data_IF_773856458087
#
_entry.id   IF_773856458087
#
_cell.length_a   1.000
_cell.length_b   1.000
_cell.length_c   1.000
_cell.angle_alpha   90.00
_cell.angle_beta   90.00
_cell.angle_gamma   90.00
#
_symmetry.space_group_name_H-M   'P 1'
#
loop_
_entity.id
_entity.type
_entity.pdbx_description
1 polymer ?
#
# COMPACT_ATOMS: atom_id res chain seq x y z
N UNK A 1 -20.80 -13.17 2.28
CA UNK A 1 -20.25 -13.91 3.50
C UNK A 1 -18.41 -13.52 2.99
N UNK A 2 -17.44 -13.17 3.96
CA UNK A 2 -16.49 -13.18 4.03
C UNK A 2 -15.37 -14.74 4.07
N UNK A 3 -14.75 -14.62 3.35
CA UNK A 3 -14.02 -16.07 3.06
C UNK A 3 -12.67 -15.77 2.24
N UNK A 4 -12.11 -17.27 2.14
CA UNK A 4 -10.75 -17.67 1.42
C UNK A 4 -11.26 -18.74 0.53
N UNK A 5 -10.46 -18.94 -0.65
CA UNK A 5 -10.67 -20.31 -1.60
C UNK A 5 -9.35 -20.36 -1.71
N UNK A 6 -8.69 -21.82 -1.60
CA UNK A 6 -7.38 -22.48 -1.62
C UNK A 6 -7.30 -22.63 -3.39
N UNK A 7 -6.59 -22.67 -4.44
CA UNK A 7 -6.46 -23.06 -5.78
C UNK A 7 -5.11 -23.41 -5.75
N UNK A 8 -4.73 -24.73 -6.37
CA UNK A 8 -3.43 -25.10 -7.46
C UNK A 8 -3.36 -23.81 -9.03
N UNK A 9 -2.88 -22.63 -8.56
CA UNK A 9 -2.76 -21.79 -9.52
C UNK A 9 -1.72 -21.63 -8.89
N UNK A 10 -0.36 -21.07 -10.25
CA UNK A 10 1.07 -20.90 -10.26
C UNK A 10 1.01 -18.91 -9.72
N UNK A 11 1.75 -19.04 -8.86
CA UNK A 11 2.29 -18.38 -8.61
C UNK A 11 1.53 -16.76 -8.21
N UNK A 12 0.30 -16.70 -8.17
CA UNK A 12 -0.37 -15.13 -7.53
C UNK A 12 -1.24 -16.10 -6.62
N UNK A 13 -1.72 -15.06 -5.51
CA UNK A 13 -2.59 -14.99 -4.29
C UNK A 13 -3.33 -13.90 -5.00
N UNK A 14 -4.79 -13.37 -4.79
CA UNK A 14 -5.94 -12.33 -5.22
C UNK A 14 -6.59 -12.01 -4.48
N UNK A 15 -6.73 -10.81 -4.23
CA UNK A 15 -7.73 -9.96 -3.68
C UNK A 15 -9.22 -10.11 -3.59
N UNK A 16 -9.84 -10.90 -4.38
CA UNK A 16 -10.79 -11.38 -4.88
C UNK A 16 -11.98 -10.77 -4.03
N UNK A 17 -12.78 -9.95 -4.21
CA UNK A 17 -13.79 -9.13 -2.80
C UNK A 17 -15.06 -10.04 -2.44
N UNK A 18 -14.45 -10.32 -1.10
CA UNK A 18 -15.61 -10.98 -0.08
C UNK A 18 -14.88 -12.54 -0.55
N UNK A 19 -14.13 -13.05 -1.56
CA UNK A 19 -13.95 -14.57 -1.33
C UNK A 19 -12.40 -14.19 -1.82
N UNK A 20 -10.94 -14.39 -1.18
CA UNK A 20 -9.89 -14.31 -1.20
C UNK A 20 -9.45 -15.43 -2.12
N UNK A 21 -8.62 -15.41 -3.01
CA UNK A 21 -8.05 -16.86 -3.52
C UNK A 21 -6.51 -16.90 -2.87
N UNK A 22 -6.73 -17.73 -2.64
CA UNK A 22 -4.73 -18.28 -2.01
C UNK A 22 -4.69 -19.00 -2.86
N UNK A 23 -3.10 -19.25 -3.45
CA UNK A 23 -2.70 -19.87 -4.22
C UNK A 23 -1.60 -21.06 -3.21
N UNK A 24 -2.05 -22.50 -3.44
CA UNK A 24 -1.40 -23.22 -2.85
C UNK A 24 -0.61 -23.54 -2.12
N UNK A 25 0.66 -23.10 -2.60
CA UNK A 25 1.80 -22.51 -2.58
C UNK A 25 2.23 -21.30 -1.86
N UNK A 26 1.44 -20.36 -1.50
CA UNK A 26 1.50 -19.00 -0.89
C UNK A 26 0.43 -19.04 0.20
N UNK A 27 -0.16 -19.83 0.70
CA UNK A 27 -0.55 -20.26 2.07
C UNK A 27 0.23 -19.82 3.00
N UNK A 28 0.12 -18.62 3.60
CA UNK A 28 0.47 -18.08 4.89
C UNK A 28 0.33 -16.66 5.68
N UNK A 29 0.53 -16.62 6.77
CA UNK A 29 0.11 -15.15 7.31
C UNK A 29 0.51 -13.94 6.81
N UNK A 30 1.63 -14.17 6.55
CA UNK A 30 2.03 -13.00 5.20
C UNK A 30 1.00 -12.71 4.05
N UNK A 31 1.10 -13.85 2.79
CA UNK A 31 -0.02 -13.70 2.01
C UNK A 31 -1.40 -13.25 2.61
N UNK A 32 -2.19 -14.00 3.53
CA UNK A 32 -2.87 -14.36 4.22
C UNK A 32 -3.81 -12.20 4.34
N UNK A 33 -2.63 -11.66 5.19
CA UNK A 33 -2.94 -10.81 5.72
C UNK A 33 -2.59 -9.22 4.14
N UNK A 34 -1.59 -9.71 4.00
CA UNK A 34 -1.49 -9.07 2.17
C UNK A 34 -3.03 -8.84 1.55
N UNK A 35 -3.29 -9.62 1.21
CA UNK A 35 -4.64 -9.77 0.96
C UNK A 35 -6.11 -9.25 1.44
N UNK A 36 -5.91 -9.79 3.01
CA UNK A 36 -7.25 -8.66 3.78
C UNK A 36 -6.93 -7.40 3.38
N UNK A 37 -5.70 -7.12 3.38
CA UNK A 37 -4.92 -5.32 3.26
C UNK A 37 -5.79 -4.56 1.90
N UNK A 38 -5.75 -5.42 0.92
CA UNK A 38 -7.03 -4.84 -0.20
C UNK A 38 -8.03 -4.71 -0.32
N UNK A 39 -8.94 -5.42 1.06
CA UNK A 39 -10.49 -4.96 0.93
C UNK A 39 -10.97 -4.01 0.91
N UNK A 40 -9.40 -3.29 2.05
CA UNK A 40 -9.94 -1.86 1.73
C UNK A 40 -8.73 -0.92 0.44
N UNK A 41 -7.98 -1.37 0.29
CA UNK A 41 -6.91 -0.76 -0.68
C UNK A 41 -6.98 -1.57 -1.89
N UNK A 42 -7.70 -1.06 -3.12
CA UNK A 42 -8.16 -1.73 -4.02
C UNK A 42 -9.37 -1.92 -4.64
N UNK A 43 -10.17 -2.55 -3.19
CA UNK A 43 -11.38 -3.17 -3.50
C UNK A 43 -12.38 -2.16 -3.22
N UNK A 44 -12.25 -1.52 -2.03
CA UNK A 44 -12.81 -0.38 -1.38
C UNK A 44 -12.85 0.97 -2.06
N UNK A 45 -11.78 1.02 -1.88
CA UNK A 45 -11.47 2.31 -3.08
C UNK A 45 -10.09 2.10 -4.14
N UNK A 46 -11.01 1.90 -5.39
CA UNK A 46 -9.81 1.31 -6.60
C UNK A 46 -9.40 2.60 -7.36
N UNK A 47 -8.62 2.26 -7.90
CA UNK A 47 -7.11 3.35 -8.69
C UNK A 47 -8.39 3.76 -9.76
N UNK A 48 -8.43 5.40 -10.26
CA UNK A 48 -8.51 5.60 -11.41
C UNK A 48 -7.73 5.21 -12.50
N UNK A 49 -6.21 4.95 -12.34
CA UNK A 49 -5.42 4.73 -13.17
C UNK A 49 -4.38 3.73 -12.67
N UNK A 50 -3.93 2.94 -13.62
CA UNK A 50 -2.72 1.43 -13.29
C UNK A 50 -1.47 1.93 -12.54
N UNK A 51 -1.55 3.50 -13.22
CA UNK A 51 -0.03 4.02 -12.87
C UNK A 51 0.05 4.02 -11.11
N UNK A 52 -0.79 4.22 -10.49
CA UNK A 52 -1.22 4.48 -8.88
C UNK A 52 -1.26 2.76 -8.11
N UNK A 53 -0.75 2.03 -8.63
CA UNK A 53 -0.50 0.33 -8.26
C UNK A 53 0.07 0.38 -6.91
N UNK A 54 0.91 1.54 -6.34
CA UNK A 54 1.53 1.78 -5.05
C UNK A 54 0.24 1.39 -3.91
N UNK A 55 -0.52 1.98 -4.45
CA UNK A 55 -1.44 2.50 -3.26
C UNK A 55 -2.29 1.43 -3.19
N UNK A 56 -2.04 0.09 -4.14
CA UNK A 56 -2.79 -0.89 -3.31
C UNK A 56 -1.89 -1.85 -2.84
N UNK A 57 -0.95 -2.18 -3.86
CA UNK A 57 0.28 -2.87 -3.45
C UNK A 57 1.25 -2.63 -2.22
N UNK A 58 1.13 -1.31 -2.04
CA UNK A 58 1.99 -0.27 -1.18
C UNK A 58 1.44 -0.42 0.09
N UNK A 59 0.75 -0.05 0.50
CA UNK A 59 -0.59 -0.55 1.13
C UNK A 59 -0.83 -1.54 1.74
N UNK A 60 -0.92 -2.53 1.29
CA UNK A 60 -1.11 -4.06 1.27
C UNK A 60 0.21 -4.31 1.96
N UNK A 61 1.67 -4.57 1.65
CA UNK A 61 2.66 -4.36 1.67
C UNK A 61 3.19 -3.99 3.42
N UNK A 62 2.84 -2.50 3.71
CA UNK A 62 2.92 -2.36 4.34
C UNK A 62 2.26 -2.46 5.63
N UNK A 63 1.13 -2.93 5.67
CA UNK A 63 -0.10 -3.95 6.42
C UNK A 63 0.47 -5.08 6.53
N UNK A 64 0.99 -5.41 5.83
CA UNK A 64 1.45 -6.45 6.27
C UNK A 64 2.88 -6.57 6.74
N UNK A 65 3.77 -6.07 6.97
CA UNK A 65 5.10 -5.62 7.28
C UNK A 65 4.56 -4.91 8.65
N UNK A 66 4.07 -4.18 8.55
CA UNK A 66 3.12 -4.08 10.10
C UNK A 66 2.87 -5.25 11.02
N UNK A 67 1.64 -5.76 10.54
CA UNK A 67 1.59 -7.16 10.97
C UNK A 67 2.29 -8.20 11.45
N UNK A 68 3.37 -8.31 10.77
CA UNK A 68 4.71 -9.24 10.98
C UNK A 68 5.47 -8.93 12.65
N UNK A 69 5.78 -7.44 12.67
CA UNK A 69 6.22 -7.00 13.48
C UNK A 69 5.34 -6.16 14.60
N UNK A 70 3.94 -6.45 14.68
CA UNK A 70 2.88 -6.28 15.63
C UNK A 70 3.60 -6.17 17.21
N UNK A 71 4.19 -7.04 17.78
CA UNK A 71 4.28 -7.65 19.16
C UNK A 71 5.78 -7.19 19.15
N UNK A 72 6.59 -6.02 18.28
CA UNK A 72 7.76 -5.64 18.64
C UNK A 72 7.72 -4.86 17.87
N UNK A 73 7.15 -3.05 18.12
CA UNK A 73 7.29 -1.75 17.33
C UNK A 73 8.95 -1.22 17.03
N UNK A 74 9.83 -1.60 18.13
CA UNK A 74 11.08 -1.72 17.51
C UNK A 74 11.83 -2.29 16.53
N UNK A 75 11.77 -3.51 16.41
CA UNK A 75 11.73 -4.00 15.09
C UNK A 75 10.54 -3.81 14.04
N UNK A 76 9.77 -2.95 14.19
CA UNK A 76 9.19 -2.73 13.28
C UNK A 76 9.63 -1.23 12.30
N UNK A 77 10.45 -0.58 13.04
CA UNK A 77 11.24 0.79 12.54
C UNK A 77 12.25 0.15 11.99
N UNK A 78 13.10 -1.22 12.23
CA UNK A 78 14.63 -1.68 11.68
C UNK A 78 14.01 -2.52 10.31
N UNK A 79 13.25 -2.75 10.34
CA UNK A 79 12.63 -3.69 9.40
C UNK A 79 12.28 -2.63 8.03
N UNK A 80 11.55 -1.44 8.13
CA UNK A 80 11.19 -0.50 7.27
C UNK A 80 12.56 0.25 6.83
N UNK A 81 13.58 0.34 7.58
CA UNK A 81 14.78 0.84 7.57
C UNK A 81 15.54 0.12 6.63
N UNK A 82 15.67 -1.43 6.75
CA UNK A 82 15.68 -2.45 5.97
C UNK A 82 15.56 -2.42 4.90
N UNK A 83 14.03 -2.19 4.45
CA UNK A 83 13.00 -2.31 3.08
C UNK A 83 13.47 -1.07 2.56
N UNK A 84 14.09 0.10 3.37
CA UNK A 84 14.22 1.71 2.43
C UNK A 84 15.55 1.08 2.24
N UNK A 85 16.36 0.55 2.43
CA UNK A 85 17.76 0.38 2.14
C UNK A 85 17.94 -0.66 0.79
N UNK A 86 16.87 -1.69 1.06
CA UNK A 86 16.70 -2.63 -0.25
C UNK A 86 15.94 -1.54 -1.69
N UNK A 87 15.00 -0.77 -1.20
CA UNK A 87 14.59 -0.06 -2.09
C UNK A 87 15.27 0.91 -3.19
N UNK A 88 16.15 1.39 -2.21
CA UNK A 88 17.58 2.11 -2.86
C UNK A 88 18.59 1.43 -2.85
N UNK A 89 19.42 -0.09 -3.22
CA UNK A 89 19.78 -0.90 -3.31
C UNK A 89 19.40 -1.60 -5.19
N UNK A 90 17.78 -1.47 -5.35
CA UNK A 90 17.41 -2.43 -6.37
C UNK A 90 17.70 -1.10 -7.67
N UNK A 91 17.90 0.01 -7.31
CA UNK A 91 17.93 0.62 -8.51
C UNK A 91 17.12 0.96 -9.79
N UNK A 92 15.48 0.76 -9.57
CA UNK A 92 14.92 1.46 -9.96
C UNK A 92 14.59 2.62 -9.86
N UNK A 93 14.80 3.41 -11.40
CA UNK A 93 14.83 4.93 -10.95
C UNK A 93 13.54 5.22 -12.12
N UNK A 94 12.57 5.21 -11.66
CA UNK A 94 11.08 5.72 -12.40
C UNK A 94 10.00 6.18 -10.98
N UNK A 95 9.21 6.96 -11.24
CA UNK A 95 8.45 7.76 -10.77
C UNK A 95 7.55 6.67 -10.02
N UNK A 96 7.04 6.85 -8.76
CA UNK A 96 6.15 5.60 -7.98
C UNK A 96 5.09 5.52 -8.69
N UNK A 97 4.48 7.28 -8.82
CA UNK A 97 3.19 7.32 -9.17
C UNK A 97 3.05 6.98 -11.10
N UNK A 98 4.33 6.93 -11.70
CA UNK A 98 4.00 6.81 -13.22
C UNK A 98 5.11 5.63 -13.01
N UNK A 99 4.86 4.72 -12.66
CA UNK A 99 5.65 3.47 -13.25
C UNK A 99 5.52 3.35 -14.93
N UNK A 100 6.57 2.58 -15.89
CA UNK A 100 6.56 2.22 -17.28
C UNK A 100 5.51 0.73 -16.79
N UNK A 101 4.39 0.85 -18.05
CA UNK A 101 3.54 -0.25 -17.62
C UNK A 101 3.94 -2.15 -17.73
N UNK A 102 5.77 -1.76 -18.04
CA UNK A 102 5.81 -2.86 -17.37
C UNK A 102 6.56 -3.56 -16.11
N UNK A 103 6.14 -2.18 -15.50
CA UNK A 103 6.92 -2.34 -13.88
C UNK A 103 5.86 -2.08 -12.62
N UNK A 104 4.53 -2.19 -13.14
CA UNK A 104 2.92 -1.82 -12.64
C UNK A 104 2.98 -2.64 -11.46
N UNK A 105 3.66 -4.09 -11.07
CA UNK A 105 4.15 -5.01 -10.13
C UNK A 105 5.19 -5.28 -9.84
N UNK A 106 6.50 -4.02 -9.99
CA UNK A 106 7.44 -4.56 -9.34
C UNK A 106 8.13 -4.44 -8.08
N UNK A 107 9.31 -4.62 -7.80
CA UNK A 107 9.70 -4.16 -6.69
C UNK A 107 9.01 -3.33 -5.58
N UNK A 108 9.57 -1.89 -6.53
CA UNK A 108 9.25 -0.60 -5.89
C UNK A 108 8.04 -0.49 -5.91
N UNK A 109 7.27 -0.88 -6.52
CA UNK A 109 5.31 -0.56 -6.61
C UNK A 109 5.14 -1.08 -5.01
N UNK A 110 5.76 -2.32 -4.56
CA UNK A 110 5.07 -3.36 -3.42
C UNK A 110 6.31 -2.47 -1.83
N UNK A 111 7.19 -2.52 -2.10
CA UNK A 111 8.04 -1.97 -1.22
C UNK A 111 8.54 -0.55 -1.28
N UNK A 112 8.88 -0.14 -2.18
CA UNK A 112 8.55 1.47 -2.52
C UNK A 112 7.77 2.30 -2.03
N UNK A 113 6.45 1.53 -2.49
CA UNK A 113 5.00 1.63 -2.09
C UNK A 113 4.92 1.35 -0.69
N UNK A 114 5.21 0.52 0.28
CA UNK A 114 5.97 0.24 1.60
C UNK A 114 6.24 1.90 2.35
N UNK A 115 7.18 2.03 1.91
CA UNK A 115 8.14 3.40 2.26
C UNK A 115 7.65 4.37 2.32
N UNK A 116 6.85 4.73 0.90
CA UNK A 116 6.13 5.59 0.66
C UNK A 116 5.02 6.13 1.71
N UNK A 117 4.22 5.02 2.12
CA UNK A 117 3.16 4.99 3.28
C UNK A 117 3.89 4.76 4.66
N UNK A 118 5.28 4.62 5.14
CA UNK A 118 5.50 4.56 6.42
C UNK A 118 6.20 6.03 6.47
N UNK A 119 7.06 6.84 5.80
CA UNK A 119 7.46 8.05 5.61
C UNK A 119 6.02 9.18 5.63
N UNK A 120 5.22 8.97 4.90
CA UNK A 120 4.09 9.98 4.88
C UNK A 120 3.33 9.95 6.44
N UNK A 121 3.22 9.08 6.74
CA UNK A 121 3.18 8.43 8.03
C UNK A 121 3.63 9.31 9.65
N UNK A 122 4.57 9.13 9.28
CA UNK A 122 6.09 9.58 10.02
C UNK A 122 5.39 11.24 9.78
N UNK A 123 5.76 11.66 8.20
CA UNK A 123 5.77 13.17 8.15
C UNK A 123 4.31 13.48 8.44
N UNK A 124 3.15 12.94 9.10
CA UNK A 124 1.94 13.37 9.13
C UNK A 124 1.67 13.06 10.70
N UNK A 125 2.22 12.48 11.64
CA UNK A 125 2.37 11.80 12.68
C UNK A 125 0.47 10.55 12.89
N UNK A 126 0.63 9.88 13.75
CA UNK A 126 -0.22 8.88 13.47
C UNK A 126 -1.92 9.44 13.37
N UNK A 127 -2.03 10.22 14.43
CA UNK A 127 -3.62 11.23 14.54
C UNK A 127 -4.19 11.80 13.03
N UNK A 128 -3.27 12.14 12.43
CA UNK A 128 -3.43 12.68 11.13
C UNK A 128 -3.82 12.06 10.06
N UNK A 129 -2.47 10.93 10.56
CA UNK A 129 -2.39 9.96 8.61
C UNK A 129 -3.67 8.94 9.28
N UNK A 130 -3.95 8.45 10.73
CA UNK A 130 -5.35 7.65 10.08
C UNK A 130 -6.29 8.02 10.39
N UNK A 131 -6.87 9.35 10.69
CA UNK A 131 -8.15 10.20 10.46
C UNK A 131 -8.05 10.11 9.03
N UNK A 132 -7.14 11.02 8.05
CA UNK A 132 -6.77 11.05 6.86
C UNK A 132 -7.74 9.69 6.20
N UNK A 133 -6.99 8.77 6.87
CA UNK A 133 -7.36 6.94 5.77
C UNK A 133 -8.58 7.05 6.15
N UNK A 134 -9.62 7.03 7.48
CA UNK A 134 -10.70 7.20 7.80
C UNK A 134 -11.47 7.65 7.05
N UNK A 135 -10.83 9.50 7.08
CA UNK A 135 -12.34 10.13 6.13
C UNK A 135 -12.15 9.83 4.46
N UNK A 136 -10.61 9.33 4.02
CA UNK A 136 -10.74 9.02 2.54
C UNK A 136 -11.27 7.83 2.21
N UNK A 137 -11.45 6.54 3.10
CA UNK A 137 -12.61 5.55 3.08
C UNK A 137 -14.10 6.23 3.01
N UNK A 138 -14.22 6.97 3.73
CA UNK A 138 -15.55 7.55 3.73
C UNK A 138 -16.16 8.48 2.67
N UNK A 139 -14.82 8.84 2.07
CA UNK A 139 -14.79 9.98 0.61
C UNK A 139 -15.07 8.69 -0.64
N UNK A 140 -14.16 8.40 -0.94
CA UNK A 140 -14.16 7.69 -2.24
C UNK A 140 -14.70 6.32 -2.10
N UNK A 141 -15.02 5.42 -1.16
CA UNK A 141 -15.27 4.18 -1.02
C UNK A 141 -16.62 3.91 -1.42
N UNK A 142 -16.32 2.32 -2.26
CA UNK A 142 -17.53 1.82 -3.40
C UNK A 142 -17.20 2.52 -4.98
N UNK A 143 -16.36 3.43 -4.71
CA UNK A 143 -15.41 4.47 -6.06
C UNK A 143 -14.20 4.02 -6.26
N UNK A 144 -13.48 4.96 -7.07
CA UNK A 144 -11.90 5.72 -7.50
C UNK A 144 -11.91 6.62 -6.90
N UNK A 145 -10.49 6.62 -6.56
CA UNK A 145 -9.57 8.00 -6.08
C UNK A 145 -8.71 8.05 -6.97
N UNK A 146 -7.86 9.22 -7.13
CA UNK A 146 -6.26 9.67 -8.01
C UNK A 146 -5.44 9.78 -6.67
N UNK A 147 -4.40 10.22 -6.96
CA UNK A 147 -3.31 10.39 -6.57
C UNK A 147 -3.36 12.01 -5.55
N UNK A 148 -3.76 12.75 -6.60
CA UNK A 148 -4.32 14.33 -6.30
C UNK A 148 -5.13 14.20 -5.59
N UNK A 149 -6.59 13.08 -4.81
CA UNK A 149 -7.52 13.22 -4.19
C UNK A 149 -6.96 12.50 -2.90
N UNK A 150 -6.30 11.90 -3.05
CA UNK A 150 -5.88 11.33 -2.07
C UNK A 150 -4.74 11.93 -0.81
N UNK A 151 -3.75 12.78 -1.89
CA UNK A 151 -2.72 14.01 -1.34
C UNK A 151 -3.94 14.90 -0.45
N UNK A 152 -4.82 15.61 -1.17
CA UNK A 152 -5.97 16.60 -0.55
C UNK A 152 -6.36 15.72 0.45
N UNK A 153 -6.77 14.48 1.02
CA UNK A 153 -7.60 14.66 2.11
C UNK A 153 -6.20 14.35 3.15
N UNK A 154 -5.07 14.27 2.67
CA UNK A 154 -3.82 13.91 3.88
C UNK A 154 -3.42 15.23 4.32
N UNK A 155 -3.46 16.17 3.09
CA UNK A 155 -2.95 17.37 3.39
C UNK A 155 -4.33 17.97 4.21
N UNK A 156 -5.40 17.67 4.00
CA UNK A 156 -6.06 18.05 4.84
C UNK A 156 -6.80 17.75 6.45
N UNK A 157 -6.15 16.21 6.62
CA UNK A 157 -5.96 15.71 7.62
C UNK A 157 -5.01 16.05 8.60
N UNK A 158 -3.79 16.57 7.94
CA UNK A 158 -2.62 16.92 8.48
C UNK A 158 -2.72 18.60 8.61
N UNK A 159 -3.44 19.21 8.16
CA UNK A 159 -3.54 20.84 8.23
C UNK A 159 -2.65 21.68 7.85
N UNK A 160 -1.74 20.98 6.55
CA UNK A 160 -0.73 21.50 6.44
C UNK A 160 0.00 21.11 4.41
N UNK A 161 0.53 21.68 3.54
CA UNK A 161 1.03 21.12 2.45
C UNK A 161 1.60 19.83 2.41
N UNK A 162 1.60 18.86 1.95
CA UNK A 162 2.29 17.60 1.74
C UNK A 162 2.82 17.76 -0.03
N UNK A 163 2.51 18.87 -0.62
CA UNK A 163 3.23 18.54 -2.18
C UNK A 163 4.58 18.35 -2.74
N UNK A 164 5.40 18.44 -1.72
CA UNK A 164 7.16 18.71 -2.12
C UNK A 164 7.39 17.19 -1.42
N UNK A 165 6.23 16.35 -0.43
CA UNK A 165 6.44 15.07 -0.07
C UNK A 165 5.87 14.21 -1.40
N UNK A 166 4.85 14.85 -1.68
CA UNK A 166 3.95 13.79 -2.97
C UNK A 166 4.72 13.66 -4.53
N UNK A 167 5.74 15.13 -4.76
CA UNK A 167 6.26 15.25 -5.70
C UNK A 167 7.73 14.13 -5.59
N UNK A 168 8.62 14.77 -4.79
CA UNK A 168 10.04 13.97 -4.59
C UNK A 168 9.37 12.50 -4.86
N UNK A 169 8.56 11.77 -4.28
CA UNK A 169 8.08 10.52 -4.58
C UNK A 169 7.12 10.22 -5.74
N UNK A 170 6.22 10.61 -6.13
CA UNK A 170 5.52 10.22 -6.86
C UNK A 170 5.59 10.89 -8.23
N UNK A 171 6.85 11.55 -8.99
CA UNK A 171 6.98 12.71 -9.86
C UNK A 171 8.48 12.62 -10.42
#
# INVERSE_FOLDING_TARGET
AFGYVTADVSGVSLETQTMVLLANNMIGQRTTIHELAHMWFGDWVSLDSWQQMWRNEGFATYVQLMWENRDDPENFELAMEAVRSAVEENGEDFPLGNPPPAKLFSFNTYFGGAVFVHELRQEMGDEAFFSGLKTYFATYGDGTASDDEFRAVMETAVGRSLADFFAEWLE
#
